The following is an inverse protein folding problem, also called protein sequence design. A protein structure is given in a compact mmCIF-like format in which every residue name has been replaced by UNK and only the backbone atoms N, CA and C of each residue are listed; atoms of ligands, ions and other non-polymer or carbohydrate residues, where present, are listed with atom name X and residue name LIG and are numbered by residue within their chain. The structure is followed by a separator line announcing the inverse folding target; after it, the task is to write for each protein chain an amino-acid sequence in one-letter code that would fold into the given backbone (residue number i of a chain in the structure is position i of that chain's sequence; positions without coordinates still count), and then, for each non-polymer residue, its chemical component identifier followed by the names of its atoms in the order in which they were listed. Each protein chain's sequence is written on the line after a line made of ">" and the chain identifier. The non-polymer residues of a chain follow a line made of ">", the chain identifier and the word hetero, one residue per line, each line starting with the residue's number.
data_IF_279299821341
#
_entry.id   IF_279299821341
#
_cell.length_a   1.000
_cell.length_b   1.000
_cell.length_c   1.000
_cell.angle_alpha   90.00
_cell.angle_beta   90.00
_cell.angle_gamma   90.00
#
_symmetry.space_group_name_H-M   'P 1'
#
loop_
_entity.id
_entity.type
_entity.pdbx_description
1 polymer ?
#
# COMPACT_ATOMS: atom_id res chain seq x y z
N UNK A 1 2.85 20.56 -3.96
CA UNK A 1 1.13 20.06 -4.07
C UNK A 1 1.17 19.02 -5.84
N UNK A 2 0.77 19.06 -6.84
CA UNK A 2 0.66 18.47 -7.47
C UNK A 2 1.74 17.49 -8.83
N UNK A 3 2.91 17.89 -8.58
CA UNK A 3 3.52 16.67 -8.76
C UNK A 3 4.04 15.89 -7.94
N UNK A 4 3.96 16.14 -6.64
CA UNK A 4 4.14 15.13 -5.67
C UNK A 4 2.39 14.23 -5.30
N UNK A 5 1.50 14.32 -5.27
CA UNK A 5 0.23 13.74 -5.48
C UNK A 5 0.31 13.20 -6.83
N UNK A 6 0.98 13.40 -8.02
CA UNK A 6 1.33 12.51 -9.24
C UNK A 6 1.98 11.67 -8.74
N UNK A 7 3.76 11.73 -7.89
CA UNK A 7 4.17 10.98 -7.97
C UNK A 7 3.93 9.87 -6.77
N UNK A 8 3.35 10.13 -5.68
CA UNK A 8 2.39 8.97 -4.62
C UNK A 8 1.74 8.15 -5.00
N UNK A 9 0.73 8.96 -6.21
CA UNK A 9 -0.24 8.01 -7.11
C UNK A 9 0.32 6.83 -8.05
N UNK A 10 1.14 7.13 -9.12
CA UNK A 10 2.02 6.66 -10.08
C UNK A 10 2.44 5.51 -8.78
N UNK A 11 3.89 5.95 -8.25
CA UNK A 11 4.22 4.73 -7.71
C UNK A 11 3.52 4.18 -6.53
N UNK A 12 2.26 4.26 -6.00
CA UNK A 12 1.35 3.14 -5.15
C UNK A 12 0.56 2.45 -6.62
N UNK A 13 0.04 3.29 -7.22
CA UNK A 13 -0.28 2.09 -8.64
C UNK A 13 0.70 0.82 -9.00
N UNK A 14 1.65 1.43 -9.19
CA UNK A 14 2.98 0.51 -9.76
C UNK A 14 3.15 -0.45 -8.36
N UNK A 15 3.28 0.24 -7.35
CA UNK A 15 3.61 -1.17 -5.93
C UNK A 15 2.16 -2.13 -5.49
N UNK A 16 1.07 -1.48 -6.39
CA UNK A 16 -0.13 -2.65 -5.73
C UNK A 16 -0.47 -3.48 -7.52
N UNK A 17 -0.11 -2.80 -8.33
CA UNK A 17 0.24 -4.16 -9.71
C UNK A 17 1.42 -4.72 -9.50
N UNK A 18 2.53 -4.44 -8.99
CA UNK A 18 3.64 -5.60 -8.55
C UNK A 18 3.05 -6.39 -7.27
N UNK A 19 2.12 -6.25 -6.53
CA UNK A 19 2.18 -7.11 -5.40
C UNK A 19 0.76 -8.11 -5.57
N UNK A 20 0.08 -7.61 -6.84
CA UNK A 20 -0.84 -8.33 -7.47
C UNK A 20 -0.40 -8.85 -8.67
N UNK A 21 0.72 -9.11 -8.68
CA UNK A 21 1.52 -9.85 -10.22
C UNK A 21 2.10 -10.62 -9.76
N UNK A 22 2.60 -10.52 -8.45
CA UNK A 22 3.10 -11.68 -7.69
C UNK A 22 1.95 -12.32 -6.78
N UNK A 23 0.84 -12.31 -6.75
CA UNK A 23 -0.38 -13.10 -5.87
C UNK A 23 -0.82 -13.40 -7.44
N UNK A 24 -0.85 -13.29 -8.47
CA UNK A 24 -1.32 -14.16 -10.10
C UNK A 24 -0.13 -15.23 -10.05
N UNK A 25 1.24 -15.06 -10.15
CA UNK A 25 2.29 -16.01 -10.36
C UNK A 25 2.50 -16.76 -9.36
N UNK A 26 1.98 -16.85 -8.07
CA UNK A 26 1.72 -17.53 -6.98
C UNK A 26 0.46 -18.42 -7.77
N UNK A 27 -0.03 -18.10 -8.02
CA UNK A 27 -1.63 -18.89 -8.17
C UNK A 27 -1.38 -20.04 -9.38
N UNK A 28 -0.68 -19.22 -10.31
CA UNK A 28 -0.24 -19.71 -11.73
C UNK A 28 0.48 -20.81 -11.68
N UNK A 29 1.59 -21.07 -10.71
CA UNK A 29 3.06 -21.25 -10.50
C UNK A 29 3.06 -23.04 -10.84
N UNK A 30 3.73 -23.32 -11.66
CA UNK A 30 3.77 -24.91 -11.82
C UNK A 30 4.08 -25.22 -11.06
N UNK A 31 5.98 -24.86 -10.39
CA UNK A 31 6.68 -25.56 -9.85
C UNK A 31 6.85 -24.68 -8.25
N UNK A 32 7.04 -25.89 -7.35
CA UNK A 32 6.70 -25.13 -5.95
C UNK A 32 7.97 -24.49 -5.44
N UNK A 33 8.90 -24.48 -5.79
CA UNK A 33 9.54 -22.90 -5.95
C UNK A 33 9.38 -21.87 -6.33
N UNK A 34 9.35 -21.84 -7.12
CA UNK A 34 8.35 -20.66 -8.17
C UNK A 34 7.75 -19.62 -7.15
N UNK A 35 6.18 -21.10 -6.71
CA UNK A 35 5.25 -20.55 -5.89
C UNK A 35 5.91 -19.59 -4.40
N UNK A 36 6.77 -20.69 -4.06
CA UNK A 36 7.10 -20.69 -2.50
C UNK A 36 7.83 -18.82 -2.98
N UNK A 37 8.63 -18.78 -3.49
CA UNK A 37 9.03 -17.28 -3.96
C UNK A 37 7.82 -15.95 -4.21
N UNK A 38 6.72 -16.40 -4.79
CA UNK A 38 5.92 -15.46 -5.14
C UNK A 38 5.00 -15.22 -4.46
N UNK A 39 4.99 -16.24 -3.30
CA UNK A 39 4.28 -16.38 -1.92
C UNK A 39 4.85 -15.44 -0.79
N UNK A 40 6.24 -15.56 -0.53
CA UNK A 40 7.08 -15.06 0.28
C UNK A 40 6.71 -13.27 0.04
N UNK A 41 7.21 -13.12 -1.18
CA UNK A 41 6.70 -11.35 -1.88
C UNK A 41 5.24 -11.38 -1.97
N UNK A 42 4.39 -11.47 -1.92
CA UNK A 42 3.01 -11.63 -1.56
C UNK A 42 2.87 -11.69 0.00
N UNK A 43 3.16 -12.12 1.01
CA UNK A 43 3.48 -12.15 2.11
C UNK A 43 3.84 -10.88 3.32
N UNK A 44 5.65 -10.76 2.31
CA UNK A 44 5.69 -9.40 2.68
C UNK A 44 5.60 -8.13 2.49
N UNK A 45 4.91 -8.30 1.13
CA UNK A 45 4.52 -6.70 0.70
C UNK A 45 3.01 -6.43 0.77
N UNK A 46 2.50 -7.55 1.29
CA UNK A 46 0.84 -7.11 1.44
C UNK A 46 0.44 -6.03 2.54
N UNK A 47 1.11 -6.67 3.70
CA UNK A 47 0.69 -5.32 4.95
C UNK A 47 1.86 -3.84 4.68
N UNK A 48 2.53 -3.87 3.26
CA UNK A 48 3.50 -2.78 2.94
C UNK A 48 2.03 -1.68 2.18
N UNK A 49 1.96 -2.29 1.45
CA UNK A 49 0.37 -1.62 0.06
C UNK A 49 -0.29 -1.39 1.44
N UNK A 50 -1.38 -2.33 2.10
CA UNK A 50 -2.10 -1.38 3.50
C UNK A 50 -1.65 -0.89 4.10
N UNK A 51 -0.61 -0.77 4.37
CA UNK A 51 -0.44 0.69 5.38
C UNK A 51 -0.09 1.91 4.95
N UNK A 52 1.39 1.86 3.96
CA UNK A 52 1.87 3.07 3.17
C UNK A 52 0.53 3.88 1.81
N UNK A 53 0.00 2.88 1.80
CA UNK A 53 -1.22 3.45 0.59
C UNK A 53 -2.52 4.11 1.38
N UNK A 54 -2.37 3.53 2.40
CA UNK A 54 -3.73 3.97 3.63
C UNK A 54 -3.59 5.57 3.62
N UNK A 55 -2.11 5.36 4.09
CA UNK A 55 -1.52 6.81 4.85
C UNK A 55 -1.06 7.64 3.34
N UNK A 56 -0.54 7.07 2.62
CA UNK A 56 -0.35 8.27 1.34
C UNK A 56 -1.09 8.71 0.67
N UNK A 57 -2.37 7.67 0.43
CA UNK A 57 -3.33 7.96 0.18
C UNK A 57 -4.33 9.13 0.80
N UNK A 58 -4.51 9.29 2.14
CA UNK A 58 -5.57 10.12 2.59
C UNK A 58 -3.99 11.51 2.94
N UNK A 59 -2.74 11.75 2.65
CA UNK A 59 -1.96 12.82 2.36
C UNK A 59 -2.26 13.46 1.28
N UNK A 60 -2.52 12.28 0.13
CA UNK A 60 -2.90 13.00 -1.12
C UNK A 60 -4.61 13.68 -1.13
N UNK A 61 -5.19 13.00 -0.67
CA UNK A 61 -6.24 13.57 -0.66
C UNK A 61 -6.60 15.12 -0.17
N UNK A 62 -5.79 15.31 1.04
CA UNK A 62 -5.38 16.39 2.04
C UNK A 62 -4.76 17.55 1.08
N UNK A 63 -3.72 17.05 0.19
CA UNK A 63 -2.64 18.22 -0.61
C UNK A 63 -4.16 18.45 -1.48
N UNK A 64 -4.78 17.57 -1.66
CA UNK A 64 -6.01 18.25 -3.23
C UNK A 64 -7.24 19.09 -2.27
N UNK A 65 -7.45 19.07 -0.83
CA UNK A 65 -8.29 19.95 -0.63
C UNK A 65 -7.81 21.27 -0.26
N UNK A 66 -6.22 21.38 -0.17
CA UNK A 66 -5.35 22.79 -0.38
C UNK A 66 -5.79 23.39 -1.75
N UNK A 67 -5.33 22.10 -2.32
CA UNK A 67 -5.07 22.86 -3.99
C UNK A 67 -6.32 23.56 -4.65
N UNK A 68 -7.33 23.16 -3.96
CA UNK A 68 -8.74 24.05 -4.24
C UNK A 68 -9.23 24.76 -3.77
N UNK A 69 -7.81 25.33 -2.22
CA UNK A 69 -8.00 26.66 -1.51
C UNK A 69 -9.46 26.13 -0.39
N UNK A 70 -10.02 27.79 -0.49
CA UNK A 70 -10.95 27.60 0.71
C UNK A 70 -12.54 26.63 -0.08
N UNK A 71 -12.73 26.87 -1.61
CA UNK A 71 -13.91 25.67 -1.74
C UNK A 71 -13.13 23.91 -1.87
N UNK A 72 -12.23 23.70 -1.54
CA UNK A 72 -11.80 22.31 -0.77
C UNK A 72 -12.43 22.07 0.14
N UNK A 73 -12.58 23.11 1.17
CA UNK A 73 -13.32 22.72 2.09
C UNK A 73 -15.17 22.54 2.27
N UNK A 74 -15.88 22.95 0.78
CA UNK A 74 -17.27 22.95 0.71
C UNK A 74 -17.52 21.82 0.16
N UNK A 75 -18.55 21.33 0.28
CA UNK A 75 -19.27 20.15 -0.34
C UNK A 75 -19.50 20.33 -2.01
N UNK A 76 -19.76 21.40 -1.98
CA UNK A 76 -19.82 21.18 -3.84
C UNK A 76 -18.77 20.93 -4.57
N UNK A 77 -17.72 20.46 -3.97
CA UNK A 77 -16.08 20.40 -4.82
C UNK A 77 -15.78 18.64 -3.96
N UNK A 78 -15.62 17.14 -4.89
CA UNK A 78 -15.75 16.06 -3.89
C UNK A 78 -14.29 15.68 -3.02
N UNK A 79 -13.56 16.44 -3.17
CA UNK A 79 -11.97 16.40 -2.47
C UNK A 79 -12.76 16.53 -0.80
N UNK A 80 -13.37 17.06 -0.41
CA UNK A 80 -13.34 16.96 1.52
C UNK A 80 -13.86 15.61 1.52
N UNK A 81 -15.01 14.87 0.63
CA UNK A 81 -15.61 13.60 0.85
C UNK A 81 -14.50 12.43 0.72
N UNK A 82 -13.68 12.74 -0.32
CA UNK A 82 -12.20 11.85 -0.36
C UNK A 82 -11.15 11.68 0.79
N UNK A 83 -11.13 12.72 0.94
CA UNK A 83 -10.47 12.87 2.88
C UNK A 83 -11.27 12.07 3.31
N UNK A 84 -12.72 12.09 3.93
CA UNK A 84 -13.52 11.55 4.67
C UNK A 84 -13.28 10.58 4.40
N UNK A 85 -14.03 9.86 3.50
CA UNK A 85 -14.06 8.36 3.12
C UNK A 85 -12.92 7.65 2.82
N UNK A 86 -11.42 8.86 2.09
CA UNK A 86 -9.90 7.98 2.64
C UNK A 86 -9.58 7.66 3.75
N UNK A 87 -9.94 8.06 4.92
CA UNK A 87 -9.87 7.79 6.43
C UNK A 87 -9.64 6.09 6.84
N UNK A 88 -10.92 5.66 6.28
CA UNK A 88 -11.15 4.38 7.27
C UNK A 88 -10.22 3.41 6.72
N UNK A 89 -9.17 4.14 5.29
CA UNK A 89 -8.54 3.04 5.14
C UNK A 89 -7.38 2.39 5.92
N UNK A 90 -6.85 3.30 6.51
CA UNK A 90 -6.13 3.02 7.65
C UNK A 90 -6.23 2.82 8.85
N UNK A 91 -7.66 2.40 8.94
CA UNK A 91 -7.77 1.91 10.04
C UNK A 91 -8.76 0.28 10.16
N UNK A 92 -9.67 -0.09 9.11
CA UNK A 92 -9.88 -1.60 8.97
C UNK A 92 -9.01 -2.22 8.81
N UNK A 93 -9.48 -3.84 8.49
CA UNK A 93 -8.91 -5.04 8.38
C UNK A 93 -7.24 -4.86 8.71
N UNK A 94 -7.18 -4.75 9.84
CA UNK A 94 -5.91 -4.15 10.81
C UNK A 94 -5.62 -2.68 10.72
N UNK A 95 -5.68 -2.28 11.68
CA UNK A 95 -4.86 -0.48 12.08
C UNK A 95 -3.37 -0.65 11.23
N UNK A 96 -2.80 0.69 10.76
CA UNK A 96 -1.28 0.94 10.58
C UNK A 96 -0.23 0.48 11.23
N UNK A 97 -0.78 0.73 12.51
CA UNK A 97 -0.15 -0.15 13.70
C UNK A 97 0.02 -1.65 13.92
N UNK A 98 -0.99 -2.46 13.36
CA UNK A 98 -0.75 -3.91 13.50
C UNK A 98 -0.12 -4.41 12.31
N UNK A 99 -0.16 -3.45 11.06
CA UNK A 99 0.37 -4.06 9.88
C UNK A 99 1.97 -3.67 10.08
N UNK A 100 2.33 -2.46 10.83
CA UNK A 100 3.82 -1.95 11.14
C UNK A 100 3.73 -3.11 11.93
N UNK A 101 3.58 -3.85 13.09
CA UNK A 101 4.26 -5.16 13.94
C UNK A 101 3.61 -6.18 13.41
N UNK A 102 2.94 -6.67 12.53
CA UNK A 102 2.96 -7.88 11.47
C UNK A 102 4.72 -7.86 10.52
N UNK A 103 4.74 -6.28 9.73
CA UNK A 103 5.96 -6.56 9.33
C UNK A 103 6.89 -6.80 9.92
N UNK A 104 7.24 -5.84 10.92
CA UNK A 104 8.31 -5.88 12.19
C UNK A 104 8.49 -7.40 12.70
N UNK A 105 7.26 -8.07 13.23
CA UNK A 105 7.16 -9.05 14.09
C UNK A 105 7.47 -10.56 13.61
N UNK A 106 6.28 -10.83 12.34
CA UNK A 106 6.46 -12.07 11.70
C UNK A 106 7.21 -11.93 10.04
N UNK A 107 6.49 -10.90 9.33
CA UNK A 107 7.09 -11.06 7.97
C UNK A 107 9.01 -10.45 7.58
N UNK A 108 9.09 -10.06 8.20
CA UNK A 108 10.87 -9.68 7.84
C UNK A 108 11.69 -11.07 8.60
N UNK A 109 11.34 -11.37 9.36
CA UNK A 109 12.02 -12.61 9.26
C UNK A 109 11.08 -14.41 9.03
N UNK A 110 10.64 -13.59 8.26
CA UNK A 110 9.63 -15.06 7.49
C UNK A 110 10.74 -16.02 6.73
N UNK A 111 11.24 -17.19 6.98
CA UNK A 111 12.08 -18.22 6.17
C UNK A 111 13.67 -18.05 6.28
N UNK A 112 13.92 -17.29 7.71
CA UNK A 112 14.69 -17.05 8.22
C UNK A 112 15.73 -15.61 7.95
N UNK A 113 14.60 -14.78 7.00
CA UNK A 113 15.11 -13.89 6.31
C UNK A 113 14.88 -13.81 5.22
N UNK A 114 15.19 -15.02 4.59
CA UNK A 114 15.14 -15.34 2.99
C UNK A 114 14.44 -14.33 2.13
N UNK A 115 13.04 -14.36 2.67
CA UNK A 115 12.50 -13.28 1.39
C UNK A 115 12.62 -12.03 1.60
N UNK A 116 12.87 -10.99 2.50
CA UNK A 116 13.63 -9.79 2.29
C UNK A 116 14.68 -9.83 1.88
N UNK A 117 15.77 -10.86 2.00
CA UNK A 117 16.97 -10.80 1.20
C UNK A 117 17.21 -11.06 0.07
N UNK A 118 16.26 -11.44 -0.73
CA UNK A 118 15.50 -11.79 -1.87
C UNK A 118 14.89 -10.23 -2.45
N UNK A 119 14.36 -9.49 -1.80
CA UNK A 119 14.03 -8.18 -2.45
C UNK A 119 14.96 -7.24 -1.96
N UNK A 120 16.29 -7.47 -1.56
CA UNK A 120 17.36 -6.68 -1.77
C UNK A 120 17.90 -6.90 -2.68
N UNK A 121 18.61 -8.39 -3.41
CA UNK A 121 19.36 -8.65 -4.40
C UNK A 121 20.45 -9.36 -3.90
#
# INVERSE_FOLDING_TARGET
>A
MLLGMKAYVEGMRSFVYYVGQCLDKEALATGAEEREFYKGFGDLLTPLVKAYCAQRGFDVCVEAVQVYGGYGFIQEYPVEQLVRDCKITSIYEGTDGIQAMDLLGRKLGMSEGRVFMNLLG
#
